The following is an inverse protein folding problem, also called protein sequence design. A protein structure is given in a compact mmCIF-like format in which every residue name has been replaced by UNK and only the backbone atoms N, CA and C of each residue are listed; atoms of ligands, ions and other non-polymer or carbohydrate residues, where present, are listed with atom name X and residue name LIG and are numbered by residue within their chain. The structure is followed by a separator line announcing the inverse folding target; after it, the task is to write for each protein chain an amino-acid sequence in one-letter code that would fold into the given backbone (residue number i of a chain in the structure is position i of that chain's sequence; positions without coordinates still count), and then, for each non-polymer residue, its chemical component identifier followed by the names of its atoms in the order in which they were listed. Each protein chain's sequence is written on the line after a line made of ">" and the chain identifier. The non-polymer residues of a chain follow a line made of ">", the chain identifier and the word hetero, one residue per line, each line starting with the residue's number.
data_IF_521570929862
#
_entry.id   IF_521570929862
#
_cell.length_a   1.000
_cell.length_b   1.000
_cell.length_c   1.000
_cell.angle_alpha   90.00
_cell.angle_beta   90.00
_cell.angle_gamma   90.00
#
_symmetry.space_group_name_H-M   'P 1'
#
loop_
_entity.id
_entity.type
_entity.pdbx_description
1 polymer ?
#
# COMPACT_ATOMS: atom_id res chain seq x y z
N UNK A 1 4.17 0.28 4.96
CA UNK A 1 3.23 0.25 4.11
C UNK A 1 3.38 -0.65 2.94
N UNK A 2 2.65 -0.96 1.97
CA UNK A 2 2.51 -1.89 0.43
C UNK A 2 2.61 -1.38 -0.44
N UNK A 3 3.46 -1.82 -1.24
CA UNK A 3 3.79 -0.71 -2.81
C UNK A 3 3.72 -1.89 -3.71
N UNK A 4 3.51 -2.01 -5.19
CA UNK A 4 3.79 -2.51 -6.32
C UNK A 4 4.51 -1.06 -7.05
N UNK A 5 5.66 -1.14 -7.81
CA UNK A 5 6.58 -0.18 -8.23
C UNK A 5 7.85 -0.82 -9.55
N UNK A 6 7.00 0.06 -10.60
CA UNK A 6 8.02 -0.23 -11.74
C UNK A 6 9.55 0.40 -11.25
N UNK A 7 10.37 0.34 -12.36
CA UNK A 7 11.93 0.42 -11.98
C UNK A 7 11.92 1.91 -12.03
N UNK A 8 11.19 2.88 -12.21
CA UNK A 8 10.80 4.21 -12.19
C UNK A 8 10.43 4.86 -11.24
N UNK A 9 9.47 4.07 -10.47
CA UNK A 9 8.63 3.78 -9.33
C UNK A 9 7.40 4.07 -9.66
N UNK A 10 6.98 4.09 -10.30
CA UNK A 10 5.46 4.60 -11.39
C UNK A 10 4.45 3.64 -10.44
N UNK A 11 3.64 3.92 -9.66
CA UNK A 11 2.85 2.95 -9.42
C UNK A 11 1.07 2.82 -10.05
N UNK A 12 1.15 4.20 -10.92
CA UNK A 12 0.11 4.04 -11.36
C UNK A 12 -0.27 5.05 -12.64
N UNK A 13 -1.21 4.71 -13.36
CA UNK A 13 -1.48 5.37 -14.57
C UNK A 13 -3.39 5.47 -15.06
N UNK A 14 -3.55 6.64 -15.30
CA UNK A 14 -5.05 6.95 -15.37
C UNK A 14 -5.77 5.89 -14.74
N UNK A 15 -5.55 6.22 -13.04
CA UNK A 15 -6.26 5.51 -11.74
C UNK A 15 -6.12 3.95 -12.09
N UNK A 16 -5.19 3.44 -12.66
CA UNK A 16 -4.81 1.45 -13.02
C UNK A 16 -3.58 1.31 -12.71
N UNK A 17 -3.35 0.26 -12.46
CA UNK A 17 -2.22 -0.03 -12.40
C UNK A 17 -1.62 -0.48 -14.11
N UNK A 18 -0.54 -0.19 -14.34
CA UNK A 18 0.04 -0.21 -15.32
C UNK A 18 0.27 -1.71 -16.41
N UNK A 19 0.15 -2.65 -15.36
CA UNK A 19 0.23 -4.16 -15.11
C UNK A 19 -0.39 -5.18 -14.68
N UNK A 20 -0.65 -6.12 -14.88
CA UNK A 20 -1.18 -7.38 -14.40
C UNK A 20 -0.08 -8.27 -13.94
N UNK A 21 -0.08 -8.63 -12.76
CA UNK A 21 0.93 -9.12 -11.64
C UNK A 21 -0.10 -10.16 -10.65
N UNK A 22 -0.72 -11.50 -11.13
CA UNK A 22 -1.49 -12.21 -10.30
C UNK A 22 -0.67 -12.85 -9.08
N UNK A 23 0.84 -12.36 -9.20
CA UNK A 23 1.90 -12.75 -7.69
C UNK A 23 1.40 -11.77 -6.75
N UNK A 24 1.79 -10.70 -7.28
CA UNK A 24 1.62 -9.19 -6.67
C UNK A 24 0.62 -9.32 -5.63
N UNK A 25 -0.75 -10.00 -6.14
CA UNK A 25 -2.11 -9.71 -6.03
C UNK A 25 -2.23 -10.64 -4.66
N UNK A 26 -1.52 -11.94 -4.45
CA UNK A 26 -1.48 -13.02 -4.04
C UNK A 26 -0.81 -12.36 -2.97
N UNK A 27 0.35 -11.48 -3.05
CA UNK A 27 1.16 -11.20 -1.59
C UNK A 27 1.08 -10.41 -0.80
N UNK A 28 0.06 -9.14 -1.80
CA UNK A 28 -0.81 -8.30 -1.24
C UNK A 28 -1.85 -8.84 -0.42
N UNK A 29 -2.35 -9.59 -0.42
CA UNK A 29 -3.59 -10.47 0.03
C UNK A 29 -2.80 -10.98 1.81
N UNK A 30 -2.26 -11.94 1.28
CA UNK A 30 -1.32 -12.50 2.27
C UNK A 30 -0.60 -11.77 3.57
N UNK A 31 0.11 -10.60 3.20
CA UNK A 31 0.45 -9.33 3.96
C UNK A 31 -0.50 -8.83 4.65
N UNK A 32 -1.82 -8.02 3.80
CA UNK A 32 -2.66 -7.35 4.50
C UNK A 32 -3.56 -7.97 5.12
N UNK A 33 -4.05 -9.25 4.70
CA UNK A 33 -5.01 -9.83 5.40
C UNK A 33 -4.89 -10.26 7.35
N UNK A 34 -6.02 -9.82 7.35
CA UNK A 34 -6.61 -9.38 9.33
C UNK A 34 -5.96 -8.11 9.83
N UNK A 35 -5.73 -7.65 8.76
CA UNK A 35 -4.86 -5.48 8.79
C UNK A 35 -5.92 -4.88 8.48
N UNK A 36 -6.22 -4.17 9.25
CA UNK A 36 -6.68 -2.65 9.21
C UNK A 36 -5.55 -1.73 7.70
N UNK A 37 -6.36 -1.66 7.05
CA UNK A 37 -5.38 -0.64 5.47
C UNK A 37 -5.97 0.41 5.48
N UNK A 38 -5.32 1.40 5.28
CA UNK A 38 -5.69 3.18 4.78
C UNK A 38 -4.97 2.87 3.18
N UNK A 39 -6.29 3.46 2.40
CA UNK A 39 -6.33 4.03 1.52
C UNK A 39 -6.84 5.68 1.02
N UNK A 40 -6.46 5.85 0.16
CA UNK A 40 -7.03 7.39 -0.68
C UNK A 40 -8.40 6.92 -1.60
N UNK A 41 -9.30 7.80 -1.48
CA UNK A 41 -10.87 7.70 -2.12
C UNK A 41 -10.62 7.42 -3.83
N UNK A 42 -9.39 7.68 -4.17
CA UNK A 42 -8.77 7.14 -5.93
C UNK A 42 -8.48 5.98 -6.24
N UNK A 43 -7.99 5.12 -4.85
CA UNK A 43 -7.15 3.78 -4.90
C UNK A 43 -8.40 3.11 -4.53
N UNK A 44 -9.01 3.21 -3.32
CA UNK A 44 -10.60 2.57 -3.44
C UNK A 44 -11.66 2.69 -4.62
N UNK A 45 -11.96 3.92 -5.48
CA UNK A 45 -12.45 3.69 -6.48
C UNK A 45 -11.62 2.61 -7.67
N UNK A 46 -10.53 2.80 -7.78
CA UNK A 46 -10.18 1.97 -8.57
C UNK A 46 -9.96 0.47 -8.53
N UNK A 47 -10.01 -0.15 -7.15
CA UNK A 47 -9.90 -1.64 -6.11
C UNK A 47 -12.07 -1.68 -6.71
N UNK A 48 -12.80 -0.98 -6.74
CA UNK A 48 -13.94 -0.77 -6.65
C UNK A 48 -15.05 -1.55 -5.72
N UNK A 49 -14.38 -2.18 -4.02
CA UNK A 49 -15.11 -2.37 -3.27
C UNK A 49 -14.19 -2.56 -1.88
N UNK A 50 -14.40 -2.63 -0.82
CA UNK A 50 -13.88 -2.95 0.40
C UNK A 50 -12.89 -4.45 0.29
N UNK A 51 -12.00 -4.53 0.74
CA UNK A 51 -11.03 -5.96 0.83
C UNK A 51 -11.53 -6.68 1.58
N UNK A 52 -12.53 -7.96 1.15
CA UNK A 52 -12.48 -8.75 2.37
C UNK A 52 -11.34 -9.17 3.16
N UNK A 53 -11.86 -9.50 4.92
CA UNK A 53 -11.15 -9.45 5.58
C UNK A 53 -10.41 -9.06 6.42
N UNK A 54 -10.64 -7.22 6.08
CA UNK A 54 -9.42 -6.30 6.85
C UNK A 54 -10.72 -5.15 7.00
N UNK A 55 -10.20 -4.79 7.88
CA UNK A 55 -10.64 -2.97 8.09
C UNK A 55 -10.44 -2.37 7.08
N UNK A 56 -11.21 -1.67 6.48
CA UNK A 56 -11.16 -0.75 5.04
C UNK A 56 -11.25 0.98 5.28
N UNK A 57 -10.54 0.92 5.51
CA UNK A 57 -10.43 2.87 5.76
C UNK A 57 -10.12 4.10 4.70
N UNK A 58 -10.80 4.61 4.17
CA UNK A 58 -10.73 5.41 3.16
C UNK A 58 -10.76 7.05 3.44
N UNK A 59 -9.41 7.69 3.24
CA UNK A 59 -9.29 9.40 3.30
C UNK A 59 -9.78 10.07 1.74
N UNK A 60 -10.76 10.43 2.53
CA UNK A 60 -11.72 11.44 1.44
C UNK A 60 -11.44 13.25 1.82
N UNK A 61 -11.29 13.98 1.68
CA UNK A 61 -11.67 15.45 1.53
C UNK A 61 -13.10 16.09 1.59
N UNK A 62 -13.40 14.90 0.72
CA UNK A 62 -14.69 15.15 0.73
C UNK A 62 -15.89 14.68 1.83
N UNK A 63 -16.35 15.88 2.01
CA UNK A 63 -16.97 15.15 3.92
C UNK A 63 -17.81 14.83 3.30
N UNK A 64 -18.95 14.88 2.66
CA UNK A 64 -19.95 14.10 1.95
C UNK A 64 -19.71 12.91 1.27
N UNK A 65 -18.65 12.37 1.00
CA UNK A 65 -18.05 11.14 0.34
C UNK A 65 -18.69 9.78 1.56
N UNK A 66 -19.64 9.10 1.24
CA UNK A 66 -19.90 7.97 2.10
C UNK A 66 -19.94 6.44 1.12
N UNK A 67 -19.31 5.38 1.96
CA UNK A 67 -19.37 4.03 1.54
C UNK A 67 -20.15 3.10 2.34
N UNK A 68 -20.86 2.48 1.80
CA UNK A 68 -21.16 1.41 2.77
C UNK A 68 -21.06 0.32 3.57
N UNK A 69 -19.74 -0.14 2.59
CA UNK A 69 -18.53 -1.10 3.00
C UNK A 69 -17.44 -0.81 3.75
N UNK A 70 -16.89 0.55 3.89
CA UNK A 70 -15.47 0.80 4.22
C UNK A 70 -16.20 1.93 5.30
N UNK A 71 -14.80 2.26 6.11
CA UNK A 71 -15.17 3.09 7.00
C UNK A 71 -14.74 4.64 6.10
N UNK A 72 -14.95 5.76 5.99
CA UNK A 72 -14.64 6.92 5.61
C UNK A 72 -14.28 8.03 6.54
N UNK A 73 -13.10 8.89 6.48
CA UNK A 73 -12.60 9.36 7.02
C UNK A 73 -11.83 10.95 6.38
N UNK A 74 -11.64 11.96 7.13
CA UNK A 74 -11.40 12.89 6.14
C UNK A 74 -9.75 13.87 6.39
N UNK A 75 -8.66 12.86 7.62
CA UNK A 75 -7.71 13.19 7.52
C UNK A 75 -7.12 11.75 8.09
N UNK A 76 -5.69 12.02 7.47
CA UNK A 76 -4.52 10.73 7.79
C UNK A 76 -4.51 10.50 9.14
N UNK A 77 -4.71 11.48 9.99
CA UNK A 77 -4.65 11.57 11.51
C UNK A 77 -5.78 10.52 12.52
N UNK A 78 -6.74 11.25 11.48
CA UNK A 78 -8.27 9.97 12.05
C UNK A 78 -7.94 9.29 10.85
N UNK A 79 -7.57 8.51 10.48
CA UNK A 79 -7.61 7.18 10.06
C UNK A 79 -6.81 6.17 10.93
N UNK A 80 -5.46 7.00 11.33
CA UNK A 80 -4.44 6.22 12.39
C UNK A 80 -5.14 5.77 13.72
N UNK A 81 -6.41 6.95 14.16
CA UNK A 81 -6.76 6.67 14.88
C UNK A 81 -7.88 5.62 15.43
N UNK A 82 -8.91 5.60 14.05
CA UNK A 82 -9.84 4.50 13.79
C UNK A 82 -9.26 3.29 13.42
N UNK A 83 -8.12 3.21 12.95
CA UNK A 83 -7.30 1.89 12.87
C UNK A 83 -6.58 1.31 14.51
N UNK A 84 -5.72 2.15 15.19
CA UNK A 84 -5.53 2.05 16.33
C UNK A 84 -6.80 1.48 17.70
N UNK A 85 -8.26 2.13 17.35
CA UNK A 85 -9.25 1.91 17.97
C UNK A 85 -9.70 0.26 17.92
N UNK A 86 -9.74 0.19 16.29
CA UNK A 86 -9.75 -1.47 15.93
C UNK A 86 -8.50 -2.28 16.29
N UNK A 87 -7.31 -2.16 16.46
CA UNK A 87 -6.80 -3.14 16.99
C UNK A 87 -6.73 -2.67 18.47
N UNK A 88 -7.10 -2.10 19.36
CA UNK A 88 -7.26 -2.21 20.64
C UNK A 88 -8.43 -3.07 20.97
N UNK A 89 -9.41 -2.63 20.36
CA UNK A 89 -10.69 -3.47 20.02
C UNK A 89 -10.55 -5.06 19.82
N UNK A 90 -9.93 -5.26 18.91
CA UNK A 90 -9.43 -6.68 18.49
C UNK A 90 -8.57 -7.48 19.35
N UNK A 91 -8.36 -6.71 20.37
CA UNK A 91 -6.98 -7.13 21.01
C UNK A 91 -5.60 -7.82 20.08
N UNK A 92 -5.11 -6.99 19.19
CA UNK A 92 -4.02 -7.04 18.36
C UNK A 92 -2.79 -7.71 19.27
N UNK A 93 -2.19 -8.45 19.24
CA UNK A 93 -0.49 -8.37 19.59
C UNK A 93 0.19 -7.99 18.53
N UNK A 94 0.65 -6.80 18.93
CA UNK A 94 1.85 -6.24 17.80
C UNK A 94 0.82 -5.77 16.75
N UNK A 95 0.31 -4.63 16.78
CA UNK A 95 -0.82 -4.33 15.99
C UNK A 95 0.35 -3.54 14.50
N UNK A 96 -0.21 -3.98 12.99
CA UNK A 96 0.33 -3.65 11.86
C UNK A 96 -0.37 -2.78 11.26
N UNK A 97 -0.80 -1.60 10.68
CA UNK A 97 -1.37 -1.04 10.04
C UNK A 97 -0.69 -0.96 8.55
N UNK A 98 -1.55 -1.07 8.01
CA UNK A 98 -1.03 -1.03 5.82
C UNK A 98 -1.69 -0.14 5.71
N UNK A 99 -0.72 1.22 5.04
CA UNK A 99 -1.05 2.13 4.09
C UNK A 99 -0.76 1.49 2.47
N UNK A 100 -1.33 1.70 1.84
CA UNK A 100 -2.16 0.69 0.75
C UNK A 100 -2.12 2.13 -0.56
N UNK A 101 -1.15 3.15 -0.65
CA UNK A 101 -2.23 3.85 -1.54
C UNK A 101 -3.09 5.13 -1.31
N UNK A 102 -3.37 6.17 -2.45
CA UNK A 102 -2.08 6.27 -3.04
C UNK A 102 -1.11 7.02 -3.48
N UNK A 103 -0.65 7.53 -4.60
CA UNK A 103 1.11 8.49 -4.29
C UNK A 103 0.81 9.18 -3.02
N UNK A 104 -0.69 10.37 -2.89
CA UNK A 104 -0.78 11.62 -2.13
C UNK A 104 -0.57 10.65 -0.67
N UNK A 105 -1.16 9.73 -0.05
CA UNK A 105 -1.45 9.07 0.97
C UNK A 105 -0.02 8.14 1.44
N UNK A 106 0.97 7.77 0.59
CA UNK A 106 2.38 7.22 0.63
C UNK A 106 3.17 8.30 0.52
N UNK A 107 3.04 9.78 0.35
CA UNK A 107 3.99 10.94 0.48
C UNK A 107 3.89 11.01 2.18
N UNK A 108 2.08 11.11 2.03
CA UNK A 108 1.33 11.65 3.84
C UNK A 108 2.51 10.84 4.86
N UNK A 109 1.87 9.53 4.69
CA UNK A 109 2.29 8.39 5.74
C UNK A 109 3.86 7.55 5.58
N UNK A 110 4.59 8.39 5.38
CA UNK A 110 6.13 7.87 4.66
C UNK A 110 6.91 8.07 6.35
N UNK A 111 6.85 9.42 6.47
CA UNK A 111 7.04 10.12 7.87
C UNK A 111 7.04 9.08 8.72
N UNK A 112 5.68 8.39 9.14
CA UNK A 112 5.33 7.27 10.28
C UNK A 112 5.49 6.13 9.98
N UNK A 113 6.09 5.84 8.84
CA UNK A 113 6.29 4.33 8.13
C UNK A 113 7.54 3.35 9.03
N UNK A 114 7.18 2.34 9.84
CA UNK A 114 8.99 0.98 9.96
C UNK A 114 9.22 0.59 9.44
N UNK A 115 8.37 0.17 8.57
CA UNK A 115 8.38 -0.79 7.41
C UNK A 115 7.97 -0.98 6.00
N UNK A 116 8.46 -1.44 5.13
CA UNK A 116 8.20 -1.29 4.07
C UNK A 116 8.14 -2.70 3.64
N UNK A 117 6.63 -2.87 2.71
CA UNK A 117 6.61 -4.70 1.88
C UNK A 117 6.55 -3.58 0.07
N UNK A 118 7.85 -3.83 -0.27
CA UNK A 118 7.81 -3.41 -2.26
C UNK A 118 7.93 -4.84 -3.35
N UNK A 119 6.54 -4.68 -3.81
CA UNK A 119 7.22 -5.34 -5.57
C UNK A 119 7.81 -4.35 -6.05
N UNK A 120 9.05 -4.85 -6.35
CA UNK A 120 9.69 -4.18 -7.63
C UNK A 120 9.64 -5.14 -8.97
N UNK A 121 9.02 -4.19 -9.80
CA UNK A 121 8.76 -5.33 -10.97
C UNK A 121 10.03 -4.46 -11.90
N UNK A 122 10.57 -5.34 -12.77
CA UNK A 122 11.13 -4.94 -13.95
C UNK A 122 10.80 -4.77 -15.09
N UNK A 123 9.97 -3.89 -14.85
CA UNK A 123 9.13 -2.87 -15.89
C UNK A 123 9.62 -1.20 -15.81
N UNK A 124 9.88 -0.55 -17.23
CA UNK A 124 9.98 0.86 -17.51
C UNK A 124 8.50 1.02 -18.36
N UNK A 125 7.51 1.99 -17.37
CA UNK A 125 6.18 2.22 -18.10
C UNK A 125 6.35 3.69 -17.53
N UNK A 126 5.46 4.65 -18.65
CA UNK A 126 4.92 5.76 -18.07
C UNK A 126 3.70 5.93 -17.49
N UNK A 127 3.73 6.34 -16.13
CA UNK A 127 2.69 6.82 -15.26
C UNK A 127 2.07 7.79 -14.59
N UNK A 128 1.56 8.08 -14.83
CA UNK A 128 0.76 9.62 -13.53
C UNK A 128 1.49 9.60 -11.91
N UNK A 129 1.14 8.43 -11.42
CA UNK A 129 1.38 8.27 -10.18
C UNK A 129 2.41 7.41 -9.63
N UNK A 130 3.47 7.89 -8.66
CA UNK A 130 4.91 7.67 -8.08
C UNK A 130 5.14 7.36 -6.98
N UNK A 131 5.61 6.39 -6.62
CA UNK A 131 6.22 5.92 -5.18
C UNK A 131 6.98 6.99 -4.81
N UNK A 132 6.38 7.58 -3.53
CA UNK A 132 7.83 8.51 -2.94
C UNK A 132 9.13 8.41 -2.90
N UNK A 133 10.17 8.89 -3.55
CA UNK A 133 11.47 8.39 -2.85
C UNK A 133 11.97 8.60 -1.64
N UNK A 134 11.82 7.09 -1.30
CA UNK A 134 11.79 6.39 0.00
C UNK A 134 13.05 6.65 0.72
N UNK A 135 14.33 6.05 -0.72
CA UNK A 135 15.30 5.73 -0.21
C UNK A 135 15.99 6.93 -0.26
N UNK A 136 15.67 8.29 -0.69
CA UNK A 136 16.62 9.70 -0.55
C UNK A 136 15.81 10.66 0.66
N UNK A 137 15.34 9.71 1.15
CA UNK A 137 14.14 10.90 2.25
C UNK A 137 14.99 9.93 3.34
N UNK A 138 15.12 8.50 3.97
CA UNK A 138 15.01 7.99 5.16
C UNK A 138 15.87 6.71 4.48
N UNK A 139 17.13 6.46 5.52
CA UNK A 139 17.93 5.25 5.64
C UNK A 139 16.82 3.26 5.72
N UNK A 140 16.78 2.68 5.22
CA UNK A 140 16.19 1.56 4.88
C UNK A 140 17.64 0.23 4.87
N UNK A 141 17.25 -0.51 5.75
CA UNK A 141 17.76 -2.27 5.70
C UNK A 141 16.82 -2.71 5.12
N UNK A 142 17.10 -3.66 4.17
CA UNK A 142 16.58 -4.59 3.76
C UNK A 142 16.73 -6.12 4.50
N UNK A 143 16.15 -6.60 4.75
CA UNK A 143 15.79 -7.55 5.82
C UNK A 143 15.23 -9.24 5.01
N UNK A 144 14.78 -9.15 4.03
CA UNK A 144 14.05 -9.93 3.32
C UNK A 144 14.00 -9.57 1.81
N UNK A 145 14.05 -10.89 0.57
CA UNK A 145 14.35 -10.77 -0.55
C UNK A 145 13.85 -12.05 -1.25
N UNK A 146 13.13 -12.07 -2.23
CA UNK A 146 12.99 -12.83 -3.29
C UNK A 146 12.32 -12.73 -4.36
N UNK A 147 13.37 -13.28 -5.31
CA UNK A 147 12.90 -12.93 -6.62
C UNK A 147 12.20 -14.03 -7.74
N UNK A 148 11.74 -12.96 -8.74
CA UNK A 148 11.43 -14.37 -9.60
C UNK A 148 11.37 -14.14 -10.52
N UNK A 149 11.64 -14.88 -11.78
CA UNK A 149 11.56 -14.28 -13.10
C UNK A 149 10.15 -14.55 -13.78
N UNK A 150 10.34 -13.79 -14.88
CA UNK A 150 8.91 -13.62 -15.70
C UNK A 150 8.66 -15.42 -16.10
N UNK A 151 7.34 -15.25 -16.23
CA UNK A 151 6.21 -16.23 -16.50
C UNK A 151 4.70 -15.99 -17.18
N UNK A 152 4.22 -17.20 -17.86
CA UNK A 152 3.12 -16.81 -18.50
C UNK A 152 2.33 -16.24 -17.91
N UNK A 153 1.75 -16.36 -16.52
CA UNK A 153 1.01 -15.55 -15.50
C UNK A 153 1.44 -14.39 -15.18
N UNK A 154 3.06 -14.19 -15.16
CA UNK A 154 3.51 -13.06 -14.95
C UNK A 154 4.41 -12.12 -15.47
N UNK A 155 4.06 -11.72 -16.54
CA UNK A 155 4.95 -12.23 -17.84
C UNK A 155 6.16 -10.90 -17.52
N UNK A 156 6.62 -10.10 -16.33
CA UNK A 156 8.01 -9.14 -16.13
C UNK A 156 8.54 -9.95 -14.49
N UNK A 157 9.73 -9.93 -14.74
CA UNK A 157 10.43 -10.35 -13.57
C UNK A 157 9.89 -9.38 -12.29
N UNK A 158 10.14 -10.27 -11.32
CA UNK A 158 9.58 -9.33 -10.11
C UNK A 158 10.52 -9.62 -8.81
N UNK A 159 10.85 -8.36 -8.24
CA UNK A 159 10.83 -9.30 -6.45
C UNK A 159 10.36 -8.50 -5.24
N UNK A 160 9.60 -9.60 -4.11
CA UNK A 160 9.69 -9.10 -2.94
C UNK A 160 10.36 -9.00 -1.95
N UNK A 161 10.18 -7.62 -2.07
CA UNK A 161 11.31 -6.54 -0.55
C UNK A 161 10.95 -6.48 0.79
N UNK A 162 11.35 -6.82 1.68
CA UNK A 162 10.64 -5.92 3.05
C UNK A 162 12.01 -5.15 3.55
N UNK A 163 11.45 -3.95 3.99
CA UNK A 163 12.43 -2.69 4.06
C UNK A 163 12.13 -2.57 5.44
N UNK A 164 13.10 -2.42 6.91
CA UNK A 164 12.93 -1.31 7.86
C UNK A 164 13.38 -0.46 7.99
N UNK A 165 12.89 0.84 7.80
CA UNK A 165 13.29 2.35 8.83
C UNK A 165 14.45 1.85 9.23
N UNK A 166 15.87 2.48 9.53
CA UNK A 166 16.93 3.11 10.49
C UNK A 166 16.62 3.82 11.09
N UNK A 167 16.48 3.54 12.42
CA UNK A 167 16.82 5.10 13.30
C UNK A 167 18.08 5.65 12.79
N UNK A 168 17.96 7.02 12.75
CA UNK A 168 18.58 7.86 13.18
C UNK A 168 18.80 8.04 14.15
#
# INVERSE_FOLDING_TARGET
>A
MIAAMANNRVIGADNAMPWHLPADLKHFKKITLGKPIIMGRKTYASIGKALPGRLNIVVSSDVNYKLADATVVHSCEEAIEVAAEHCTKEKFENPEVMIIGGGTIYQHFLRFCHRLYLTQIELEVDGDTYFPDYAAIYDWQEIASEAHQAEPLNPYAYRFITLVKQAV
#
